data_IF_504283335696
#
_entry.id   IF_504283335696
#
_cell.length_a   1.000
_cell.length_b   1.000
_cell.length_c   1.000
_cell.angle_alpha   90.00
_cell.angle_beta   90.00
_cell.angle_gamma   90.00
#
_symmetry.space_group_name_H-M   'P 1'
#
loop_
_entity.id
_entity.type
_entity.pdbx_description
1 polymer ?
#
# COMPACT_ATOMS: atom_id res chain seq x y z
N UNK A 1 19.41 3.50 -6.08
CA UNK A 1 18.82 1.65 -7.20
C UNK A 1 20.71 1.72 -6.35
N UNK A 2 21.49 1.84 -7.18
CA UNK A 2 22.54 1.19 -7.21
C UNK A 2 23.37 0.18 -6.31
N UNK A 3 23.15 1.27 -4.91
CA UNK A 3 23.21 0.77 -3.47
C UNK A 3 22.68 -0.17 -3.67
N UNK A 4 21.63 -0.54 -3.70
CA UNK A 4 20.54 -1.68 -3.38
C UNK A 4 20.92 -2.75 -4.43
N UNK A 5 20.94 -2.57 -5.52
CA UNK A 5 20.38 -3.96 -6.69
C UNK A 5 21.98 -4.04 -7.60
N UNK A 6 23.00 -2.87 -7.80
CA UNK A 6 24.08 -2.52 -8.27
C UNK A 6 24.94 -4.03 -8.13
N UNK A 7 26.05 -4.32 -8.92
CA UNK A 7 27.18 -5.25 -8.77
C UNK A 7 27.99 -4.70 -7.93
N UNK A 8 29.04 -5.70 -7.27
CA UNK A 8 29.95 -5.59 -6.49
C UNK A 8 31.18 -4.61 -7.28
N UNK A 9 31.14 -4.50 -8.53
CA UNK A 9 31.77 -3.88 -9.16
C UNK A 9 31.55 -2.52 -9.30
N UNK A 10 30.89 -1.88 -9.52
CA UNK A 10 29.68 -0.64 -9.34
C UNK A 10 30.30 0.13 -7.92
N UNK A 11 30.23 1.94 -7.94
CA UNK A 11 30.81 2.43 -6.68
C UNK A 11 30.07 2.55 -5.69
N UNK A 12 28.76 2.01 -5.20
CA UNK A 12 27.82 1.70 -4.65
C UNK A 12 27.40 0.28 -4.60
N UNK A 13 28.06 -0.45 -5.19
CA UNK A 13 28.05 -2.22 -4.69
C UNK A 13 29.49 -2.44 -4.11
N UNK A 14 30.10 -1.55 -4.28
CA UNK A 14 31.18 -1.86 -3.32
C UNK A 14 31.08 -1.20 -2.23
N UNK A 15 30.49 -0.34 -1.93
CA UNK A 15 30.47 0.18 -0.69
C UNK A 15 28.99 -0.32 0.39
N UNK A 16 28.20 -1.30 -0.50
CA UNK A 16 27.50 -2.13 0.43
C UNK A 16 27.85 -3.63 0.51
N UNK A 17 29.22 -3.84 -0.04
CA UNK A 17 29.59 -5.15 0.08
C UNK A 17 30.60 -5.05 1.07
N UNK A 18 31.16 -3.54 1.40
CA UNK A 18 32.27 -3.47 2.82
C UNK A 18 31.45 -3.32 3.44
N UNK A 19 30.01 -2.70 3.68
CA UNK A 19 29.14 -2.89 4.64
C UNK A 19 28.17 -4.56 5.29
N UNK A 20 28.94 -5.43 4.79
CA UNK A 20 28.47 -6.36 5.41
C UNK A 20 28.10 -7.62 3.99
N UNK A 21 26.99 -6.57 3.33
CA UNK A 21 26.36 -7.31 2.23
C UNK A 21 26.58 -7.29 0.55
N UNK A 22 27.39 -8.36 0.74
CA UNK A 22 27.99 -8.43 -1.12
C UNK A 22 26.62 -8.17 -2.20
N UNK A 23 26.12 -8.87 -1.65
CA UNK A 23 24.88 -9.56 -2.53
C UNK A 23 23.86 -8.21 -2.69
N UNK A 24 23.28 -8.11 -3.80
CA UNK A 24 22.29 -7.47 -4.46
C UNK A 24 20.59 -7.30 -3.04
N UNK A 25 20.50 -6.55 -2.65
CA UNK A 25 19.05 -7.16 -1.90
C UNK A 25 18.18 -6.50 -2.77
N UNK A 26 17.84 -6.61 -4.21
CA UNK A 26 16.92 -6.94 -5.22
C UNK A 26 15.62 -6.32 -5.10
N UNK A 27 16.09 -4.94 -5.23
CA UNK A 27 14.75 -3.85 -5.03
C UNK A 27 13.95 -4.02 -6.03
N UNK A 28 12.53 -3.89 -5.99
CA UNK A 28 11.60 -4.17 -7.02
C UNK A 28 10.72 -3.13 -6.86
N UNK A 29 10.43 -2.59 -6.18
CA UNK A 29 9.42 -1.17 -6.02
C UNK A 29 10.11 0.13 -5.31
N UNK A 30 9.81 1.31 -6.18
CA UNK A 30 10.17 2.40 -5.29
C UNK A 30 9.01 3.24 -5.42
N UNK A 31 8.56 4.16 -4.60
CA UNK A 31 7.66 4.90 -4.39
C UNK A 31 8.22 5.88 -4.47
N UNK A 32 7.76 7.20 -4.87
CA UNK A 32 8.06 8.25 -5.10
C UNK A 32 7.47 9.64 -4.41
N UNK A 33 7.67 10.17 -3.55
CA UNK A 33 7.05 11.15 -2.27
C UNK A 33 6.28 10.06 -1.56
N UNK A 34 5.37 10.91 -0.99
CA UNK A 34 4.52 10.39 0.17
C UNK A 34 3.27 11.45 0.23
N UNK A 35 1.97 11.71 -0.24
CA UNK A 35 0.36 12.10 0.03
C UNK A 35 1.36 13.25 -0.74
N UNK A 36 1.69 13.58 -1.95
CA UNK A 36 1.70 14.65 -2.83
C UNK A 36 0.33 15.49 -3.37
N UNK A 37 0.52 16.65 -2.71
CA UNK A 37 -0.66 17.52 -2.56
C UNK A 37 -2.03 17.23 -2.06
N UNK A 38 -1.21 16.62 -0.57
CA UNK A 38 -2.82 16.31 0.25
C UNK A 38 -3.15 17.76 0.74
N UNK A 39 -2.27 18.74 0.50
CA UNK A 39 -2.91 20.19 1.23
C UNK A 39 -3.20 20.89 0.44
N UNK A 40 -4.34 20.38 -0.77
CA UNK A 40 -4.76 21.05 -1.95
C UNK A 40 -5.37 20.51 -3.09
N UNK A 41 -5.60 21.36 -4.11
CA UNK A 41 -6.11 21.09 -5.16
C UNK A 41 -5.88 21.74 -6.66
N UNK A 42 -4.88 22.12 -6.42
CA UNK A 42 -3.72 23.23 -6.93
C UNK A 42 -3.66 22.55 -8.65
N UNK A 43 -4.11 22.94 -9.95
CA UNK A 43 -3.30 22.23 -10.69
C UNK A 43 -1.45 22.23 -10.82
N UNK A 44 -0.98 23.18 -10.97
CA UNK A 44 0.08 23.47 -10.68
C UNK A 44 0.88 22.48 -9.60
N UNK A 45 0.33 22.86 -8.70
CA UNK A 45 1.33 21.91 -7.38
C UNK A 45 0.95 20.55 -8.33
N UNK A 46 0.38 19.87 -8.45
CA UNK A 46 0.12 18.31 -9.87
C UNK A 46 1.39 18.37 -10.92
N UNK A 47 1.31 19.63 -11.44
CA UNK A 47 2.12 19.60 -12.40
C UNK A 47 3.42 19.39 -11.71
N UNK A 48 4.22 20.18 -10.80
CA UNK A 48 5.66 19.98 -9.95
C UNK A 48 5.78 18.28 -9.62
N UNK A 49 4.75 17.98 -9.16
CA UNK A 49 4.85 16.81 -8.82
C UNK A 49 5.38 15.67 -10.19
N UNK A 50 4.62 15.87 -10.99
CA UNK A 50 4.32 15.08 -12.26
C UNK A 50 6.16 15.33 -13.18
N UNK A 51 6.49 16.73 -12.91
CA UNK A 51 7.91 16.88 -13.82
C UNK A 51 8.83 16.34 -12.33
N UNK A 52 9.09 16.57 -11.34
CA UNK A 52 9.48 15.55 -9.81
C UNK A 52 9.62 14.36 -10.55
N UNK A 53 8.52 13.96 -10.09
CA UNK A 53 8.32 12.37 -11.11
C UNK A 53 9.29 11.53 -11.81
N UNK A 54 8.93 12.41 -12.91
CA UNK A 54 9.49 12.19 -14.40
C UNK A 54 11.05 11.99 -14.41
N UNK A 55 11.63 13.15 -13.65
CA UNK A 55 12.94 13.41 -13.58
C UNK A 55 13.70 12.19 -12.91
N UNK A 56 13.25 11.48 -11.78
CA UNK A 56 12.83 10.15 -10.96
C UNK A 56 13.20 9.56 -11.57
N UNK A 57 12.08 9.15 -12.24
CA UNK A 57 11.70 8.02 -12.95
C UNK A 57 13.06 7.76 -14.10
N UNK A 58 13.01 8.67 -14.98
CA UNK A 58 14.24 8.57 -15.96
C UNK A 58 15.28 8.47 -15.35
N UNK A 59 15.82 9.18 -14.36
CA UNK A 59 17.42 8.69 -13.63
C UNK A 59 17.11 7.31 -13.12
N UNK A 60 16.46 6.80 -12.59
CA UNK A 60 16.40 5.52 -11.46
C UNK A 60 15.98 4.21 -13.36
N UNK A 61 15.00 3.99 -14.17
CA UNK A 61 15.06 3.74 -15.13
C UNK A 61 16.26 3.65 -16.22
N UNK A 62 17.17 4.46 -16.29
CA UNK A 62 18.41 4.11 -17.07
C UNK A 62 19.13 3.40 -16.25
N UNK A 63 19.19 3.29 -14.85
CA UNK A 63 19.97 2.55 -14.04
C UNK A 63 19.60 1.11 -14.09
N UNK A 64 18.31 1.24 -13.83
CA UNK A 64 17.49 -0.27 -13.64
C UNK A 64 15.85 -0.21 -14.17
N UNK A 65 15.93 -0.92 -14.91
CA UNK A 65 14.96 -0.59 -15.98
C UNK A 65 13.88 -2.10 -15.39
N UNK A 66 14.29 -2.87 -14.10
CA UNK A 66 13.18 -3.87 -13.81
C UNK A 66 12.54 -2.67 -12.48
N UNK A 67 13.22 -1.70 -11.74
CA UNK A 67 12.37 -1.57 -11.08
C UNK A 67 10.75 -1.06 -11.38
N UNK A 68 9.76 -0.98 -10.60
CA UNK A 68 8.29 -1.02 -10.77
C UNK A 68 8.09 0.19 -10.07
N UNK A 69 7.60 1.56 -10.71
CA UNK A 69 7.52 2.27 -9.71
C UNK A 69 5.75 2.42 -9.13
N UNK A 70 5.75 3.28 -7.97
CA UNK A 70 4.94 3.55 -7.33
C UNK A 70 4.98 5.16 -7.39
N UNK A 71 3.51 6.32 -7.54
CA UNK A 71 3.24 7.32 -7.36
C UNK A 71 2.70 7.53 -6.29
N UNK A 72 2.44 8.67 -5.40
CA UNK A 72 1.80 9.16 -4.36
C UNK A 72 0.69 10.49 -4.40
N UNK A 73 0.47 10.98 -5.56
CA UNK A 73 -0.34 11.75 -5.44
C UNK A 73 -1.55 11.41 -4.97
N UNK A 74 -2.05 12.72 -4.27
CA UNK A 74 -3.40 12.24 -3.06
C UNK A 74 -4.72 11.82 -3.79
N UNK A 75 -5.16 11.11 -3.94
CA UNK A 75 -6.44 10.59 -4.35
C UNK A 75 -7.43 10.96 -4.26
N UNK A 76 -7.56 12.43 -5.05
CA UNK A 76 -9.41 12.85 -4.68
C UNK A 76 -10.29 12.63 -6.06
N UNK A 77 -11.17 11.62 -5.98
CA UNK A 77 -12.02 10.92 -7.38
C UNK A 77 -12.67 11.97 -7.59
N UNK A 78 -13.20 13.84 -7.06
CA UNK A 78 -13.99 14.39 -8.06
C UNK A 78 -13.38 15.32 -8.64
N UNK A 79 -11.88 14.97 -8.12
CA UNK A 79 -10.58 16.04 -8.58
C UNK A 79 -10.60 16.16 -10.07
N UNK A 80 -10.38 17.19 -10.92
CA UNK A 80 -10.05 17.11 -12.55
C UNK A 80 -8.62 16.66 -12.97
N UNK A 81 -7.67 17.17 -12.01
CA UNK A 81 -6.70 16.60 -12.03
C UNK A 81 -6.22 15.11 -11.59
N UNK A 82 -6.66 14.36 -11.36
CA UNK A 82 -6.64 13.10 -10.76
C UNK A 82 -6.45 12.30 -12.88
N UNK A 83 -7.41 12.65 -13.37
CA UNK A 83 -7.28 12.29 -14.84
C UNK A 83 -5.79 13.03 -15.46
N UNK A 84 -5.09 14.13 -15.01
CA UNK A 84 -4.33 14.67 -15.76
C UNK A 84 -3.00 13.69 -14.58
N UNK A 85 -2.79 13.84 -13.91
CA UNK A 85 -1.82 12.57 -13.26
C UNK A 85 -1.95 11.43 -13.97
N UNK A 86 -2.82 10.71 -14.12
CA UNK A 86 -3.04 9.80 -14.31
C UNK A 86 -2.41 9.25 -15.61
N UNK A 87 -2.53 10.12 -16.89
CA UNK A 87 -2.42 10.42 -18.21
C UNK A 87 -1.37 10.69 -18.30
N UNK A 88 -0.26 11.18 -17.15
CA UNK A 88 0.88 11.73 -17.34
C UNK A 88 2.31 10.21 -16.88
N UNK A 89 1.37 9.89 -15.99
CA UNK A 89 1.99 8.99 -15.32
C UNK A 89 2.25 7.05 -15.42
N UNK A 90 0.82 6.59 -15.95
CA UNK A 90 0.86 5.32 -17.01
C UNK A 90 1.87 4.99 -17.62
N UNK A 91 1.85 4.07 -17.51
CA UNK A 91 2.96 3.06 -18.49
C UNK A 91 4.32 3.48 -17.72
N UNK A 92 4.53 4.76 -16.49
CA UNK A 92 5.87 4.54 -16.24
C UNK A 92 5.43 4.52 -14.87
N UNK A 93 4.98 4.69 -13.87
CA UNK A 93 4.16 3.97 -12.21
C UNK A 93 3.46 2.75 -12.76
N UNK A 94 3.61 1.97 -11.91
CA UNK A 94 2.72 0.35 -12.18
C UNK A 94 1.99 0.80 -11.19
N UNK A 95 1.64 1.45 -10.08
CA UNK A 95 0.65 1.38 -9.55
C UNK A 95 0.51 3.00 -8.68
N UNK A 96 -0.68 3.32 -7.79
CA UNK A 96 -0.88 4.41 -7.25
C UNK A 96 -1.31 4.05 -5.96
N UNK A 97 -0.46 4.92 -5.01
CA UNK A 97 -0.62 4.48 -3.65
C UNK A 97 -1.62 5.46 -2.88
N UNK A 98 -2.69 4.32 -2.57
CA UNK A 98 -4.04 4.94 -1.58
C UNK A 98 -3.96 5.08 -0.02
N UNK A 99 -3.88 6.05 0.22
CA UNK A 99 -4.19 6.19 2.23
C UNK A 99 -5.70 5.76 2.46
N UNK A 100 -5.97 4.73 2.98
CA UNK A 100 -7.28 4.80 3.57
C UNK A 100 -7.78 5.04 5.15
N UNK A 101 -8.81 5.26 5.71
CA UNK A 101 -8.52 5.50 7.19
C UNK A 101 -9.59 4.35 7.58
N UNK A 102 -8.79 3.84 8.90
CA UNK A 102 -10.09 2.53 9.13
C UNK A 102 -10.32 2.57 10.69
N UNK A 103 -10.50 3.97 10.83
CA UNK A 103 -11.57 3.89 12.75
C UNK A 103 -12.69 3.55 12.50
N UNK A 104 -13.52 3.61 11.70
CA UNK A 104 -14.89 3.84 11.70
C UNK A 104 -15.75 2.48 11.16
N UNK A 105 -16.66 2.41 11.41
CA UNK A 105 -17.29 1.15 11.06
C UNK A 105 -17.90 0.87 9.89
N UNK A 106 -17.77 2.31 9.09
CA UNK A 106 -17.94 2.10 7.81
C UNK A 106 -17.14 2.36 6.78
N UNK A 107 -15.64 2.50 7.33
CA UNK A 107 -14.82 2.10 6.52
C UNK A 107 -14.39 1.25 5.52
N UNK A 108 -15.03 0.25 5.99
CA UNK A 108 -14.94 -1.04 4.66
C UNK A 108 -15.94 -0.92 3.91
N UNK A 109 -17.01 -0.36 3.96
CA UNK A 109 -18.40 -0.14 2.72
C UNK A 109 -17.48 1.36 1.65
N UNK A 110 -17.11 2.23 2.53
CA UNK A 110 -16.14 3.37 1.58
C UNK A 110 -15.38 2.64 1.10
N UNK A 111 -13.86 1.73 1.31
CA UNK A 111 -12.69 1.73 0.88
C UNK A 111 -13.53 1.04 -0.47
N UNK A 112 -14.05 -0.12 -0.22
CA UNK A 112 -14.62 -0.84 -1.37
C UNK A 112 -15.05 -0.05 -2.56
N UNK A 113 -16.18 1.31 -2.14
CA UNK A 113 -16.33 1.76 -3.16
C UNK A 113 -15.08 2.93 -3.78
N UNK A 114 -13.99 3.47 -2.44
CA UNK A 114 -13.07 4.08 -3.77
C UNK A 114 -12.37 2.91 -4.44
N UNK A 115 -12.23 2.04 -3.89
CA UNK A 115 -10.94 0.82 -5.01
C UNK A 115 -11.81 0.52 -5.99
N UNK A 116 -13.27 0.61 -5.98
CA UNK A 116 -13.90 0.44 -6.87
C UNK A 116 -13.96 1.36 -7.94
N UNK A 117 -14.50 2.44 -7.85
CA UNK A 117 -14.19 3.63 -8.46
C UNK A 117 -12.76 4.34 -8.70
N UNK A 118 -11.69 4.38 -8.64
CA UNK A 118 -10.69 4.29 -8.43
C UNK A 118 -10.08 3.05 -10.09
N UNK A 119 -10.63 2.31 -9.63
CA UNK A 119 -10.45 0.97 -10.77
C UNK A 119 -10.89 1.56 -12.37
N UNK A 120 -12.29 1.46 -12.20
CA UNK A 120 -13.43 2.22 -13.40
C UNK A 120 -12.33 3.18 -13.85
N UNK A 121 -12.21 4.64 -13.16
CA UNK A 121 -11.58 5.24 -13.51
C UNK A 121 -10.40 5.24 -13.82
N UNK A 122 -9.92 4.46 -13.68
CA UNK A 122 -8.12 4.02 -14.78
C UNK A 122 -8.50 3.61 -16.01
N UNK A 123 -9.54 2.61 -15.53
CA UNK A 123 -9.64 1.81 -16.98
C UNK A 123 -10.80 2.56 -18.29
N UNK A 124 -11.57 3.95 -17.18
CA UNK A 124 -12.18 4.98 -18.65
C UNK A 124 -11.17 5.86 -19.13
N UNK A 125 -10.16 5.88 -18.30
CA UNK A 125 -9.03 6.79 -18.57
C UNK A 125 -8.26 6.36 -19.87
N UNK A 126 -7.81 5.15 -19.60
CA UNK A 126 -6.87 4.27 -20.59
C UNK A 126 -7.81 2.93 -20.03
N UNK A 127 -8.26 2.26 -21.02
CA UNK A 127 -8.76 0.92 -21.48
C UNK A 127 -7.56 -0.14 -21.17
N UNK A 128 -6.30 0.20 -21.64
CA UNK A 128 -5.56 -0.57 -21.73
C UNK A 128 -4.47 -0.58 -20.82
N UNK A 129 -4.73 0.34 -19.35
CA UNK A 129 -3.85 0.39 -18.46
C UNK A 129 -3.24 -1.12 -17.83
N UNK A 130 -2.33 -1.08 -17.41
CA UNK A 130 -1.91 -2.25 -16.34
C UNK A 130 -1.55 -1.26 -15.23
N UNK A 131 -1.83 -0.17 -14.81
CA UNK A 131 -1.31 0.50 -13.36
C UNK A 131 -2.68 0.16 -12.34
N UNK A 132 -1.83 -0.37 -11.14
CA UNK A 132 -2.84 -0.41 -9.91
C UNK A 132 -3.06 0.19 -8.56
N UNK A 133 -3.45 -0.65 -7.66
CA UNK A 133 -3.19 0.45 -6.23
C UNK A 133 -2.19 -0.28 -5.50
N UNK A 134 -1.27 0.77 -4.66
CA UNK A 134 -0.88 -0.19 -3.78
C UNK A 134 -1.76 0.51 -2.01
N UNK A 135 -1.71 0.30 -1.05
CA UNK A 135 -1.94 0.85 -0.24
C UNK A 135 -0.79 0.71 1.06
N UNK A 136 0.09 1.65 1.15
CA UNK A 136 1.45 1.27 2.07
C UNK A 136 1.09 2.43 3.23
N UNK A 137 0.05 3.16 3.13
CA UNK A 137 -0.38 3.45 4.63
C UNK A 137 -1.62 3.09 5.23
N UNK A 138 -2.10 2.36 5.39
CA UNK A 138 -3.73 2.11 6.00
C UNK A 138 -3.75 3.18 7.53
N UNK A 139 -4.25 4.00 7.56
CA UNK A 139 -4.63 4.90 8.73
C UNK A 139 -5.49 4.97 10.04
N UNK A 140 -5.17 4.74 11.27
CA UNK A 140 -6.37 5.16 12.11
C UNK A 140 -5.52 5.50 13.54
N UNK A 141 -6.20 5.89 14.55
CA UNK A 141 -6.13 6.02 15.53
C UNK A 141 -6.59 4.95 16.94
N UNK A 142 -7.64 4.77 16.44
CA UNK A 142 -8.52 3.72 17.86
C UNK A 142 -7.46 3.07 18.19
N UNK A 143 -7.07 2.56 19.28
CA UNK A 143 -6.19 1.19 19.96
C UNK A 143 -6.67 0.24 20.53
N UNK A 144 -8.63 -0.01 19.96
CA UNK A 144 -9.24 -0.96 20.50
C UNK A 144 -10.01 -1.79 19.29
N UNK A 145 -10.71 -3.05 20.12
CA UNK A 145 -11.16 -3.46 19.48
C UNK A 145 -11.85 -3.34 18.30
N UNK A 146 -12.91 -2.36 18.32
CA UNK A 146 -13.32 -1.81 16.63
C UNK A 146 -12.41 -1.55 15.64
N UNK A 147 -11.53 -0.72 15.87
CA UNK A 147 -10.25 -0.90 14.83
C UNK A 147 -9.48 -2.18 14.28
N UNK A 148 -9.68 -3.05 15.27
CA UNK A 148 -9.14 -4.21 14.98
C UNK A 148 -10.19 -5.17 14.28
N UNK A 149 -11.52 -4.88 14.47
CA UNK A 149 -12.55 -5.68 13.11
C UNK A 149 -12.40 -4.69 12.09
N UNK A 150 -12.89 -3.32 12.04
CA UNK A 150 -12.43 -2.75 10.93
C UNK A 150 -11.43 -3.03 9.68
N UNK A 151 -10.18 -3.32 10.51
CA UNK A 151 -8.87 -3.63 9.52
C UNK A 151 -9.10 -4.93 9.38
N UNK A 152 -9.42 -6.15 9.98
CA UNK A 152 -10.18 -7.09 9.52
C UNK A 152 -10.84 -7.28 8.32
N UNK A 153 -12.03 -6.14 8.55
CA UNK A 153 -12.48 -6.11 7.61
C UNK A 153 -12.28 -5.64 6.36
N UNK A 154 -10.89 -4.41 6.18
CA UNK A 154 -10.74 -3.96 5.08
C UNK A 154 -9.44 -5.41 4.43
N UNK A 155 -9.11 -5.93 5.35
CA UNK A 155 -8.23 -7.06 4.73
C UNK A 155 -9.22 -8.13 3.78
N UNK A 156 -10.10 -8.27 3.93
CA UNK A 156 -10.77 -8.91 3.38
C UNK A 156 -11.29 -8.04 2.49
N UNK A 157 -11.67 -6.93 2.08
CA UNK A 157 -11.76 -5.74 0.90
C UNK A 157 -10.56 -6.17 0.18
N UNK A 158 -9.34 -6.00 0.60
CA UNK A 158 -8.22 -5.72 -0.37
C UNK A 158 -7.82 -7.04 -1.15
N UNK A 159 -8.70 -8.59 -0.03
CA UNK A 159 -8.89 -9.65 -1.12
C UNK A 159 -9.80 -9.66 -2.03
N UNK A 160 -11.07 -8.47 -1.58
CA UNK A 160 -11.57 -9.07 -3.03
C UNK A 160 -11.36 -8.15 -3.94
N UNK A 161 -10.38 -7.41 -3.84
CA UNK A 161 -9.74 -6.38 -4.94
C UNK A 161 -8.44 -7.04 -5.10
N UNK A 162 -7.78 -8.65 -5.09
CA UNK A 162 -6.04 -8.91 -5.21
C UNK A 162 -6.35 -8.35 -6.66
N UNK A 163 -6.84 -8.24 -7.66
CA UNK A 163 -6.63 -8.46 -9.02
C UNK A 163 -5.94 -6.78 -9.32
N UNK A 164 -6.24 -5.95 -8.46
CA UNK A 164 -6.48 -4.38 -8.22
C UNK A 164 -5.26 -4.06 -7.49
N UNK A 165 -5.05 -4.66 -6.71
CA UNK A 165 -4.19 -4.12 -5.14
C UNK A 165 -2.84 -5.09 -4.90
N UNK A 166 -1.90 -4.41 -4.57
CA UNK A 166 -0.61 -4.99 -4.74
C UNK A 166 -0.11 -5.91 -3.00
N UNK A 167 -0.58 -4.43 -2.66
CA UNK A 167 -0.21 -5.28 -0.99
C UNK A 167 -1.29 -3.83 0.07
N UNK A 168 -1.04 -4.13 1.27
CA UNK A 168 -1.34 -3.16 2.23
C UNK A 168 -0.19 -2.92 3.24
N UNK A 169 -0.15 -1.87 3.62
CA UNK A 169 0.64 -2.22 5.10
C UNK A 169 -0.19 -0.50 5.83
N UNK A 170 -0.38 -1.08 6.93
CA UNK A 170 -1.00 -0.37 8.35
C UNK A 170 0.42 0.48 8.63
N UNK A 171 0.18 1.89 9.08
CA UNK A 171 1.13 3.03 9.21
C UNK A 171 0.58 2.94 11.13
N UNK A 172 0.96 3.46 11.91
CA UNK A 172 2.94 2.98 11.72
C UNK A 172 3.11 1.59 12.35
N UNK A 173 3.55 0.76 11.61
CA UNK A 173 3.76 -0.96 12.31
C UNK A 173 4.69 -0.71 13.82
N UNK A 174 5.85 -0.08 14.24
CA UNK A 174 6.31 0.32 15.70
C UNK A 174 6.22 1.64 16.05
N UNK A 175 5.53 2.34 17.13
CA UNK A 175 6.00 3.43 17.96
C UNK A 175 6.04 3.59 19.35
N UNK A 176 7.01 4.14 19.55
CA UNK A 176 7.47 4.33 20.86
C UNK A 176 6.41 5.11 21.60
N UNK A 177 6.23 4.25 22.73
CA UNK A 177 4.99 4.56 24.29
C UNK A 177 4.77 6.30 24.44
N UNK A 178 3.73 6.48 23.83
CA UNK A 178 3.65 7.87 24.17
C UNK A 178 4.57 9.27 23.53
N UNK A 179 5.21 8.36 22.18
CA UNK A 179 5.47 9.54 21.58
C UNK A 179 4.67 9.69 20.44
N UNK A 180 3.41 10.93 20.53
CA UNK A 180 2.31 10.94 19.60
C UNK A 180 3.05 12.96 19.21
N UNK A 181 3.53 13.44 19.34
CA UNK A 181 4.03 14.21 19.71
C UNK A 181 3.79 15.37 18.02
N UNK A 182 3.60 14.12 16.65
CA UNK A 182 3.02 14.64 15.53
C UNK A 182 2.32 14.76 15.54
N UNK A 183 1.10 14.23 16.67
CA UNK A 183 -0.34 14.30 16.26
C UNK A 183 -0.71 13.04 15.80
N UNK A 184 0.10 11.85 15.63
CA UNK A 184 -0.57 10.83 14.97
C UNK A 184 0.05 9.43 16.39
N UNK A 185 -1.25 8.95 16.65
CA UNK A 185 -1.24 8.17 17.84
C UNK A 185 -1.36 6.52 16.63
N UNK A 186 -0.54 5.56 15.92
CA UNK A 186 -1.34 4.94 15.39
C UNK A 186 -0.57 3.70 14.95
N UNK A 187 0.04 3.34 16.04
CA UNK A 187 1.19 2.73 16.11
C UNK A 187 0.49 0.99 16.76
N UNK A 188 0.76 -0.29 15.72
CA UNK A 188 0.06 -1.51 15.76
C UNK A 188 1.14 -1.85 16.97
N UNK A 189 2.72 -2.23 16.88
CA UNK A 189 3.26 -2.49 18.39
C UNK A 189 3.80 -1.40 18.92
N UNK A 190 3.37 -1.27 20.10
CA UNK A 190 4.12 -0.05 20.58
C UNK A 190 5.51 -0.89 21.51
N UNK A 191 6.32 -0.10 22.05
CA UNK A 191 7.62 -0.19 22.85
C UNK A 191 8.00 0.60 23.96
N UNK A 192 8.47 0.70 24.68
CA UNK A 192 9.11 1.20 25.65
C UNK A 192 10.75 0.30 25.78
N UNK A 193 12.01 1.09 26.80
CA UNK A 193 13.14 0.22 26.96
C UNK A 193 12.90 -0.74 27.45
N UNK A 194 12.04 -1.23 27.99
CA UNK A 194 12.17 -2.77 28.77
C UNK A 194 10.59 -3.88 28.19
N UNK A 195 10.31 -3.31 27.20
CA UNK A 195 8.57 -3.91 27.21
C UNK A 195 8.24 -3.29 25.60
N UNK A 196 8.00 -4.82 24.60
CA UNK A 196 6.80 -4.34 23.81
C UNK A 196 5.60 -5.04 23.92
N UNK A 197 4.89 -4.94 23.20
CA UNK A 197 3.23 -5.37 23.32
C UNK A 197 2.60 -4.55 21.96
N UNK A 198 2.13 -5.92 21.18
CA UNK A 198 0.47 -5.44 20.09
C UNK A 198 -0.58 -4.92 21.12
N UNK A 199 -1.09 -3.97 19.69
CA UNK A 199 -2.34 -3.40 19.66
C UNK A 199 -3.31 -4.56 19.57
N UNK A 200 -4.25 -4.79 19.60
CA UNK A 200 -5.75 -5.17 18.54
C UNK A 200 -5.51 -5.26 17.34
N UNK A 201 -4.90 -4.42 16.69
CA UNK A 201 -5.11 -4.44 14.88
C UNK A 201 -4.17 -5.19 14.71
N UNK A 202 -2.63 -4.97 15.82
CA UNK A 202 -1.81 -6.07 15.39
C UNK A 202 -1.77 -7.53 14.94
N UNK A 203 -2.96 -7.77 16.13
CA UNK A 203 -3.42 -9.31 15.77
C UNK A 203 -4.18 -9.38 15.17
N UNK A 204 -5.31 -8.61 14.53
CA UNK A 204 -5.99 -9.18 13.31
C UNK A 204 -4.80 -9.23 12.19
N UNK A 205 -3.99 -8.42 11.95
CA UNK A 205 -3.08 -8.59 11.60
C UNK A 205 -2.11 -9.52 10.79
N UNK A 206 -1.80 -9.97 12.00
CA UNK A 206 -0.83 -11.41 12.21
C UNK A 206 -1.46 -12.62 12.22
N UNK A 207 -3.00 -12.36 12.57
CA UNK A 207 -3.94 -13.63 12.34
C UNK A 207 -4.17 -13.60 10.46
N UNK A 208 -4.79 -12.31 10.06
CA UNK A 208 -4.59 -12.85 8.57
C UNK A 208 -3.25 -13.01 7.64
N UNK A 209 -2.26 -12.63 8.29
CA UNK A 209 -0.98 -12.37 7.36
C UNK A 209 -0.69 -14.23 7.81
N UNK A 210 -0.78 -14.54 8.78
CA UNK A 210 -0.19 -16.26 9.07
C UNK A 210 -1.14 -17.40 8.09
N UNK A 211 -2.49 -16.65 8.27
CA UNK A 211 -3.28 -17.97 7.40
C UNK A 211 -3.77 -17.22 6.31
N UNK A 212 -2.97 -17.11 5.20
CA UNK A 212 -2.97 -16.94 3.62
C UNK A 212 -2.60 -17.58 2.76
N UNK A 213 -3.84 -17.75 2.12
CA UNK A 213 -2.69 -18.47 0.52
C UNK A 213 -3.15 -17.40 -0.91
N UNK A 214 -2.56 -17.53 -1.84
CA UNK A 214 -2.39 -16.73 -2.97
C UNK A 214 -3.46 -16.68 -3.96
N UNK A 215 -4.37 -17.60 -3.85
CA UNK A 215 -5.60 -17.52 -4.91
C UNK A 215 -6.79 -17.19 -4.17
N UNK A 216 -7.00 -16.35 -4.65
CA UNK A 216 -8.86 -16.03 -3.99
C UNK A 216 -10.07 -17.35 -4.02
N UNK A 217 -10.71 -17.32 -3.70
CA UNK A 217 -11.99 -18.24 -4.04
C UNK A 217 -13.22 -16.88 -4.17
N UNK A 218 -14.37 -17.32 -5.27
CA UNK A 218 -15.39 -16.75 -4.97
C UNK A 218 -16.37 -16.65 -3.86
N UNK A 219 -16.80 -16.19 -3.24
CA UNK A 219 -17.63 -16.73 -2.06
C UNK A 219 -18.17 -15.74 -2.21
N UNK A 220 -20.09 -16.23 -1.44
CA UNK A 220 -21.75 -15.77 -1.23
C UNK A 220 -21.65 -16.22 -0.18
N UNK A 221 -22.32 -14.91 0.76
CA UNK A 221 -22.61 -14.91 2.20
C UNK A 221 -23.49 -14.46 2.48
N UNK A 222 -24.39 -15.20 3.12
CA UNK A 222 -25.94 -14.49 3.70
C UNK A 222 -25.52 -14.48 4.61
N UNK A 223 -26.09 -13.57 5.72
CA UNK A 223 -26.11 -12.72 6.55
C UNK A 223 -25.06 -11.36 7.44
N UNK A 224 -25.01 -11.45 8.08
CA UNK A 224 -24.12 -9.96 8.72
C UNK A 224 -22.87 -10.21 8.59
N UNK A 225 -22.33 -11.38 8.68
CA UNK A 225 -20.62 -11.21 8.24
C UNK A 225 -19.93 -11.07 7.30
N UNK A 226 -18.87 -10.69 7.55
CA UNK A 226 -17.97 -10.20 6.13
C UNK A 226 -17.03 -11.34 6.19
N UNK A 227 -17.18 -12.21 5.19
CA UNK A 227 -16.06 -13.40 4.91
C UNK A 227 -15.28 -13.27 3.48
N UNK A 228 -14.14 -13.74 3.79
CA UNK A 228 -13.20 -14.02 2.27
C UNK A 228 -12.99 -15.47 2.52
N UNK A 229 -12.17 -15.97 1.44
CA UNK A 229 -11.90 -17.42 1.32
C UNK A 229 -10.71 -17.09 0.23
N UNK A 230 -9.32 -18.11 0.65
CA UNK A 230 -8.38 -18.41 -0.31
C UNK A 230 -7.75 -19.57 -0.10
N UNK A 231 -7.43 -20.04 -1.07
CA UNK A 231 -6.78 -21.87 -1.28
C UNK A 231 -5.49 -21.17 -1.81
N UNK A 232 -4.65 -22.35 -1.83
CA UNK A 232 -3.44 -23.02 -2.28
C UNK A 232 -3.07 -23.00 -3.52
N UNK A 233 -2.08 -23.03 -4.34
CA UNK A 233 -1.93 -23.16 -5.68
C UNK A 233 -2.38 -24.66 -5.97
N UNK A 234 -2.05 -25.58 -5.36
CA UNK A 234 -2.80 -27.15 -5.28
C UNK A 234 -4.49 -27.38 -5.03
N UNK A 235 -5.12 -25.66 -4.55
CA UNK A 235 -6.60 -26.22 -4.24
C UNK A 235 -6.93 -27.41 -3.22
N UNK A 236 -6.33 -28.03 -2.56
CA UNK A 236 -6.29 -28.95 -2.04
C UNK A 236 -6.96 -28.31 0.04
N UNK A 237 -6.59 -27.17 0.12
CA UNK A 237 -6.42 -26.35 1.11
C UNK A 237 -7.43 -24.68 1.28
N UNK A 238 -8.61 -24.86 1.95
CA UNK A 238 -9.27 -23.88 2.02
C UNK A 238 -9.14 -22.87 2.97
N UNK A 239 -8.60 -21.26 3.09
CA UNK A 239 -8.80 -20.79 4.44
C UNK A 239 -10.46 -19.52 4.56
N UNK A 240 -11.15 -19.93 5.09
CA UNK A 240 -11.65 -18.66 5.55
C UNK A 240 -11.83 -17.31 6.63
N UNK A 241 -11.71 -16.32 5.67
CA UNK A 241 -11.31 -14.97 6.47
C UNK A 241 -13.05 -14.77 6.85
N UNK A 242 -13.13 -14.64 7.97
CA UNK A 242 -14.70 -14.47 8.67
C UNK A 242 -14.55 -13.60 9.60
N UNK A 243 -15.36 -12.54 10.07
CA UNK A 243 -15.28 -11.20 10.50
C UNK A 243 -16.57 -10.48 10.98
#
# INVERSE_FOLDING_TARGET
VEYLNGSVDTEWGKKRAANGHPEPYGLKYLEIGNEEVIWGDIEADYQHYIDRFNDIYEAVHAKDPEVQFIHSAWWRPESPNMEKVFKALDGKAAYWDYHPWTDDLGSRENIDRELTDMKAKFLKWNPNTTMRCAIFEENGNLHNIQRAIVHATVQNVVRRHGDFILTTCAANALQPYLQNDNGWDQGQVFFTPGQVWGMPTFYAQQMSAAHHHPLRLWSEVKGELDVTATTNEARDEVILHVV
#
